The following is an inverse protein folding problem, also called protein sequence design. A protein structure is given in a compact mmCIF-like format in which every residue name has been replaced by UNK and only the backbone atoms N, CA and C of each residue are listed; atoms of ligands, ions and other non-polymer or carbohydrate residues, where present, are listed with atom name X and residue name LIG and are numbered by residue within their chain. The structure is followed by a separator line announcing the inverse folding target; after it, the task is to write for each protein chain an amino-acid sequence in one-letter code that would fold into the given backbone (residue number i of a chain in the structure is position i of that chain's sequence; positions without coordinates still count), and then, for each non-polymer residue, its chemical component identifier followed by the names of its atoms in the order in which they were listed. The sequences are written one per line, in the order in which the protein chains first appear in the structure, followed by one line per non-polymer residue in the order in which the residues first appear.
data_IF_307864569902
#
_entry.id   IF_307864569902
#
_cell.length_a   1.000
_cell.length_b   1.000
_cell.length_c   1.000
_cell.angle_alpha   90.00
_cell.angle_beta   90.00
_cell.angle_gamma   90.00
#
_symmetry.space_group_name_H-M   'P 1'
#
loop_
_entity.id
_entity.type
_entity.pdbx_description
1 polymer ?
#
# COMPACT_ATOMS: atom_id res chain seq x y z
N UNK A 1 -5.28 -18.55 13.91
CA UNK A 1 -4.25 -17.02 13.87
C UNK A 1 -3.12 -17.79 14.12
N UNK A 2 -1.88 -18.03 13.16
CA UNK A 2 -0.43 -18.03 13.56
C UNK A 2 0.10 -16.75 14.18
N UNK A 3 0.50 -17.08 15.74
CA UNK A 3 1.23 -16.38 16.20
C UNK A 3 2.16 -15.30 15.99
N UNK A 4 3.26 -16.59 15.36
CA UNK A 4 4.74 -16.53 15.13
C UNK A 4 5.07 -15.61 14.21
N UNK A 5 3.78 -16.06 12.71
CA UNK A 5 4.23 -15.14 11.45
C UNK A 5 3.53 -14.02 11.57
N UNK A 6 2.31 -13.84 12.73
CA UNK A 6 2.32 -11.96 12.93
C UNK A 6 3.14 -11.55 13.61
N UNK A 7 3.57 -12.01 14.62
CA UNK A 7 4.85 -11.45 15.35
C UNK A 7 6.21 -10.82 14.67
N UNK A 8 6.38 -12.05 13.22
CA UNK A 8 7.43 -11.78 12.46
C UNK A 8 6.96 -10.17 11.48
N UNK A 9 5.51 -10.21 10.64
CA UNK A 9 4.94 -9.30 10.11
C UNK A 9 5.16 -8.22 10.74
N UNK A 10 4.78 -7.75 12.06
CA UNK A 10 4.79 -6.93 12.63
C UNK A 10 5.75 -6.64 13.19
N UNK A 11 6.61 -6.89 13.69
CA UNK A 11 8.08 -7.28 14.41
C UNK A 11 8.77 -5.76 14.58
N UNK A 12 8.32 -4.74 13.58
CA UNK A 12 8.39 -3.37 14.03
C UNK A 12 7.28 -2.50 14.16
N UNK A 13 5.99 -2.76 14.42
CA UNK A 13 4.79 -2.12 14.97
C UNK A 13 4.81 -2.30 16.54
N UNK A 14 3.78 -1.63 17.26
CA UNK A 14 3.36 -1.83 18.71
C UNK A 14 2.15 -2.06 18.45
N UNK A 15 1.35 -3.46 18.72
CA UNK A 15 0.11 -3.09 19.58
C UNK A 15 -0.84 -1.99 19.64
N UNK A 16 -1.62 -2.04 19.52
CA UNK A 16 -2.59 -0.87 19.62
C UNK A 16 -3.75 -1.16 20.39
N UNK A 17 -4.92 -0.54 20.94
CA UNK A 17 -6.08 -1.03 21.60
C UNK A 17 -6.85 -1.02 20.52
N UNK A 18 -7.60 -2.17 20.05
CA UNK A 18 -8.76 -2.10 19.30
C UNK A 18 -10.39 -1.13 19.83
N UNK A 19 -10.61 -0.42 18.65
CA UNK A 19 -11.76 0.06 18.49
C UNK A 19 -13.21 -1.05 18.38
N UNK A 20 -14.10 -0.45 18.89
CA UNK A 20 -15.39 -0.98 19.01
C UNK A 20 -15.76 -1.08 17.92
N UNK A 21 -15.87 -0.86 16.29
CA UNK A 21 -15.47 -0.41 15.10
C UNK A 21 -14.88 -1.82 14.45
N UNK A 22 -13.39 -2.06 14.69
CA UNK A 22 -12.62 -2.99 14.05
C UNK A 22 -13.86 -3.92 14.31
N UNK A 23 -13.07 -5.11 13.03
CA UNK A 23 -13.49 -6.78 12.85
C UNK A 23 -13.16 -7.06 14.25
N UNK A 24 -14.26 -8.25 14.38
CA UNK A 24 -14.50 -8.83 15.82
C UNK A 24 -13.00 -9.99 15.61
N UNK A 25 -12.30 -10.00 16.27
CA UNK A 25 -10.72 -10.90 16.42
C UNK A 25 -10.00 -10.13 16.01
N UNK A 26 -9.66 -8.89 15.48
CA UNK A 26 -8.64 -7.93 14.53
C UNK A 26 -8.04 -7.85 15.63
N UNK A 27 -6.54 -7.68 15.16
CA UNK A 27 -5.21 -7.32 15.80
C UNK A 27 -4.98 -6.50 15.22
N UNK A 28 -5.11 -5.35 15.90
CA UNK A 28 -4.56 -3.63 15.08
C UNK A 28 -2.83 -3.72 15.69
N UNK A 29 -2.29 -3.02 14.52
CA UNK A 29 -0.62 -2.87 15.47
C UNK A 29 -0.57 -1.28 14.60
N UNK A 30 0.50 -0.28 15.23
CA UNK A 30 0.41 1.06 14.82
C UNK A 30 2.54 1.01 14.95
N UNK A 31 2.50 2.11 13.92
CA UNK A 31 3.83 2.62 13.75
C UNK A 31 3.95 3.86 13.60
N UNK A 32 4.68 5.32 14.04
CA UNK A 32 5.38 6.33 13.76
C UNK A 32 6.71 6.77 13.34
N UNK A 33 6.90 7.32 12.14
CA UNK A 33 8.02 7.84 12.08
C UNK A 33 7.89 9.66 12.07
N UNK A 34 8.71 10.41 11.21
CA UNK A 34 8.48 11.56 11.39
C UNK A 34 7.77 12.31 10.32
N UNK A 35 7.18 11.10 9.06
CA UNK A 35 6.93 11.34 8.05
C UNK A 35 5.41 10.53 7.96
N UNK A 36 5.50 9.60 8.30
CA UNK A 36 4.10 8.58 8.05
C UNK A 36 3.55 8.45 9.96
N UNK A 37 2.45 7.57 9.82
CA UNK A 37 2.02 7.10 10.58
C UNK A 37 0.85 5.92 10.17
N UNK A 38 1.26 4.77 10.65
CA UNK A 38 -0.22 3.98 10.10
C UNK A 38 -0.53 3.26 11.33
N UNK A 39 -1.74 2.54 10.84
CA UNK A 39 -2.75 1.47 11.32
C UNK A 39 -2.76 0.86 10.74
N UNK A 40 -2.32 -0.83 10.45
CA UNK A 40 -2.49 -2.44 10.45
C UNK A 40 -3.37 -3.04 11.34
N UNK A 41 -3.76 -4.23 10.49
CA UNK A 41 -4.81 -4.98 11.22
C UNK A 41 -4.89 -5.87 10.35
N UNK A 42 -4.72 -7.37 11.48
CA UNK A 42 -4.83 -8.88 10.63
C UNK A 42 -5.87 -9.54 11.61
N UNK A 43 -6.92 -10.32 10.93
CA UNK A 43 -7.96 -11.42 11.36
C UNK A 43 -8.04 -12.10 9.80
N UNK A 44 -8.39 -13.12 10.89
CA UNK A 44 -9.14 -14.28 10.10
C UNK A 44 -10.28 -14.14 8.86
N UNK A 45 -10.30 -14.53 7.90
CA UNK A 45 -11.62 -14.76 7.05
C UNK A 45 -11.90 -16.10 6.43
N UNK A 46 -12.97 -16.46 6.68
CA UNK A 46 -13.62 -17.64 5.48
C UNK A 46 -13.15 -17.30 4.02
N UNK A 47 -12.53 -18.71 3.32
CA UNK A 47 -11.92 -18.40 1.76
C UNK A 47 -13.06 -17.89 1.43
N UNK A 48 -14.00 -18.24 1.25
CA UNK A 48 -15.13 -17.53 0.51
C UNK A 48 -15.26 -16.06 0.39
N UNK A 49 -14.17 -15.75 1.37
CA UNK A 49 -15.01 -13.96 1.55
C UNK A 49 -13.08 -13.93 0.81
N UNK A 50 -12.20 -14.56 0.50
CA UNK A 50 -10.91 -13.68 -0.29
C UNK A 50 -11.02 -13.53 -1.37
N UNK A 51 -10.02 -12.76 -2.04
CA UNK A 51 -10.06 -12.50 -3.41
C UNK A 51 -9.54 -13.65 -4.17
N UNK A 52 -9.71 -13.81 -5.32
CA UNK A 52 -9.52 -14.43 -6.15
C UNK A 52 -8.05 -14.55 -6.29
N UNK A 53 -7.09 -15.07 -6.82
CA UNK A 53 -5.77 -15.16 -6.34
C UNK A 53 -5.04 -15.40 -8.20
N UNK A 54 -6.17 -13.68 -8.69
CA UNK A 54 -5.77 -13.60 -9.97
C UNK A 54 -5.48 -11.79 -9.95
N UNK A 55 -4.35 -11.50 -10.32
CA UNK A 55 -3.86 -10.09 -10.22
C UNK A 55 -4.52 -9.48 -11.31
N UNK A 56 -4.65 -9.99 -12.51
CA UNK A 56 -5.50 -9.05 -13.57
C UNK A 56 -6.91 -8.76 -13.34
N UNK A 57 -7.81 -9.90 -12.61
CA UNK A 57 -8.93 -9.63 -12.07
C UNK A 57 -9.06 -8.55 -11.03
N UNK A 58 -7.98 -8.45 -10.00
CA UNK A 58 -7.56 -7.32 -9.18
C UNK A 58 -7.90 -6.39 -10.00
N UNK A 59 -6.67 -5.56 -10.47
CA UNK A 59 -6.75 -4.75 -11.30
C UNK A 59 -7.69 -4.28 -11.72
N UNK A 60 -8.64 -5.00 -12.73
CA UNK A 60 -9.99 -4.36 -13.30
C UNK A 60 -10.99 -4.37 -12.02
N UNK A 61 -11.17 -5.12 -11.27
CA UNK A 61 -11.97 -4.48 -9.78
C UNK A 61 -11.50 -3.49 -9.33
N UNK A 62 -10.23 -3.10 -9.30
CA UNK A 62 -9.82 -2.11 -8.51
C UNK A 62 -10.27 -0.85 -9.57
N UNK A 63 -9.84 -0.73 -10.45
CA UNK A 63 -10.26 0.19 -11.49
C UNK A 63 -11.68 0.57 -11.94
N UNK A 64 -12.32 -0.63 -11.62
CA UNK A 64 -13.74 -0.07 -11.98
C UNK A 64 -14.21 0.86 -10.35
N UNK A 65 -13.44 0.65 -9.29
CA UNK A 65 -14.02 1.11 -8.05
C UNK A 65 -13.30 2.15 -7.58
N UNK A 66 -12.24 2.62 -8.27
CA UNK A 66 -12.08 3.92 -7.44
C UNK A 66 -12.84 5.12 -7.52
N UNK A 67 -12.04 6.40 -6.37
CA UNK A 67 -13.36 7.16 -6.17
C UNK A 67 -12.42 7.85 -6.70
N UNK A 68 -12.81 9.30 -7.58
CA UNK A 68 -11.92 10.62 -7.95
C UNK A 68 -10.70 11.03 -7.47
N UNK A 69 -10.48 10.89 -6.36
CA UNK A 69 -9.57 10.97 -5.66
C UNK A 69 -8.73 9.68 -5.54
N UNK A 70 -8.88 8.83 -5.70
CA UNK A 70 -7.91 7.54 -5.89
C UNK A 70 -7.15 6.83 -6.80
N UNK A 71 -6.40 6.48 -6.72
CA UNK A 71 -4.55 5.78 -7.92
C UNK A 71 -4.63 4.24 -7.45
N UNK A 72 -4.61 3.32 -8.69
CA UNK A 72 -3.89 2.23 -8.64
C UNK A 72 -2.36 2.39 -8.29
N UNK A 73 -1.98 1.96 -6.77
CA UNK A 73 -0.02 2.13 -7.09
C UNK A 73 0.13 0.53 -7.68
N UNK A 74 0.09 -0.63 -6.88
CA UNK A 74 0.51 -1.99 -6.40
C UNK A 74 -0.61 -2.86 -6.51
N UNK A 75 0.06 -3.73 -7.27
CA UNK A 75 -0.68 -5.12 -7.40
C UNK A 75 0.06 -6.43 -7.25
N UNK A 76 -0.20 -7.33 -6.28
CA UNK A 76 0.73 -8.53 -6.60
C UNK A 76 0.10 -9.79 -6.29
N UNK A 77 0.55 -10.89 -6.78
CA UNK A 77 -0.32 -12.52 -6.28
C UNK A 77 0.87 -13.43 -6.45
N UNK A 78 1.61 -13.61 -5.84
CA UNK A 78 2.90 -15.10 -5.64
C UNK A 78 2.81 -15.91 -4.46
N UNK A 79 4.04 -16.14 -3.91
CA UNK A 79 4.34 -17.18 -2.75
C UNK A 79 4.88 -16.18 -1.81
N UNK A 80 4.60 -16.39 -0.72
CA UNK A 80 5.66 -16.12 0.34
C UNK A 80 7.02 -17.23 0.30
N UNK A 81 8.00 -16.80 0.91
CA UNK A 81 9.14 -17.34 1.35
C UNK A 81 8.97 -19.05 1.70
N UNK A 82 8.11 -18.82 2.66
CA UNK A 82 7.57 -20.22 3.25
C UNK A 82 6.27 -21.49 2.27
N UNK A 83 6.33 -20.18 1.14
CA UNK A 83 5.29 -21.10 -0.26
C UNK A 83 4.03 -21.23 0.18
N UNK A 84 3.41 -19.96 0.76
CA UNK A 84 2.14 -19.79 1.07
C UNK A 84 1.77 -18.80 -0.01
N UNK A 85 0.49 -19.10 -0.74
CA UNK A 85 0.09 -17.79 -1.58
C UNK A 85 -0.47 -16.62 -1.13
N UNK A 86 0.06 -15.50 -1.25
CA UNK A 86 -0.98 -14.21 -0.93
C UNK A 86 -1.17 -13.83 -2.43
N UNK A 87 -1.80 -12.23 -2.12
CA UNK A 87 -2.40 -11.00 -3.40
C UNK A 87 -2.64 -9.89 -2.54
N UNK A 88 -2.51 -8.58 -2.81
CA UNK A 88 -2.62 -8.01 -2.55
C UNK A 88 -2.46 -6.47 -2.96
N UNK A 89 -3.39 -5.75 -2.59
CA UNK A 89 -2.90 -4.06 -3.55
C UNK A 89 -3.06 -3.33 -2.70
N UNK A 90 -1.90 -1.89 -3.27
CA UNK A 90 -1.55 -0.39 -2.76
C UNK A 90 -2.60 0.01 -3.61
N UNK A 91 -3.53 0.95 -3.05
CA UNK A 91 -4.21 2.05 -3.66
C UNK A 91 -4.17 3.56 -2.38
N UNK A 92 -3.59 4.74 -3.37
CA UNK A 92 -3.35 5.80 -3.32
C UNK A 92 -4.82 6.55 -2.87
N UNK A 93 -4.80 7.47 -2.00
CA UNK A 93 -6.07 8.82 -1.80
C UNK A 93 -5.35 9.79 -1.36
N UNK A 94 -5.68 11.16 -2.47
CA UNK A 94 -5.87 12.11 -1.94
C UNK A 94 -6.11 12.59 -0.86
N UNK A 95 -5.45 13.63 0.08
CA UNK A 95 -6.20 13.98 1.44
C UNK A 95 -6.87 15.06 1.12
N UNK A 96 -7.68 15.82 1.69
CA UNK A 96 -8.10 17.34 1.87
C UNK A 96 -7.77 17.87 3.16
N UNK A 97 -6.63 19.13 3.51
CA UNK A 97 -6.50 19.85 2.31
C UNK A 97 -5.41 19.40 1.67
N UNK A 98 -4.68 18.51 1.97
CA UNK A 98 -3.22 18.02 1.77
C UNK A 98 -2.63 16.57 2.32
N UNK A 99 -1.87 16.24 1.21
CA UNK A 99 -1.33 14.86 1.62
C UNK A 99 -2.10 13.82 1.29
N UNK A 100 -1.54 12.50 1.54
CA UNK A 100 -1.78 11.12 1.00
C UNK A 100 -1.92 9.87 1.92
N UNK A 101 -2.92 9.02 1.62
CA UNK A 101 -3.33 8.11 2.27
C UNK A 101 -2.42 7.12 1.41
N UNK A 102 -1.91 6.01 1.62
CA UNK A 102 -1.91 4.74 1.22
C UNK A 102 -2.56 3.50 1.63
N UNK A 103 -3.56 2.91 1.10
CA UNK A 103 -4.13 1.50 1.94
C UNK A 103 -3.46 0.45 1.27
N UNK A 104 -3.27 -0.73 2.15
CA UNK A 104 -2.61 -1.60 1.75
C UNK A 104 -3.61 -2.86 2.16
N UNK A 105 -4.56 -3.93 0.76
CA UNK A 105 -5.32 -4.69 1.22
C UNK A 105 -4.24 -5.94 0.81
N UNK A 106 -4.31 -6.72 2.02
CA UNK A 106 -3.41 -7.91 1.19
C UNK A 106 -4.22 -9.72 2.41
N UNK A 107 -4.48 -10.36 1.02
CA UNK A 107 -4.65 -11.66 1.54
C UNK A 107 -3.65 -12.84 1.87
N UNK A 108 -4.00 -13.62 2.61
CA UNK A 108 -2.38 -14.60 3.09
C UNK A 108 -3.13 -16.08 3.27
N UNK A 109 -2.74 -17.25 2.78
CA UNK A 109 -3.36 -18.10 2.59
C UNK A 109 -2.34 -18.57 3.80
N UNK A 110 -2.43 -18.89 4.74
CA UNK A 110 -1.84 -19.60 6.01
C UNK A 110 -2.52 -21.63 5.78
N UNK A 111 -2.02 -22.50 6.88
CA UNK A 111 -2.26 -23.53 6.42
C UNK A 111 -3.47 -24.04 6.09
N UNK A 112 -4.13 -23.51 7.32
CA UNK A 112 -5.88 -23.91 7.91
C UNK A 112 -6.63 -22.42 7.49
N UNK A 113 -6.33 -21.34 7.35
CA UNK A 113 -7.43 -19.93 7.26
C UNK A 113 -6.50 -19.00 6.40
N UNK A 114 -7.34 -18.29 6.19
CA UNK A 114 -7.02 -17.19 5.15
C UNK A 114 -7.36 -15.84 6.04
N UNK A 115 -6.01 -14.78 6.22
CA UNK A 115 -5.34 -13.86 6.90
C UNK A 115 -6.03 -12.65 6.33
N UNK A 116 -6.76 -11.71 6.11
CA UNK A 116 -6.87 -10.47 5.86
C UNK A 116 -6.23 -9.68 6.45
N UNK A 117 -5.06 -9.19 5.69
CA UNK A 117 -4.24 -8.43 6.36
C UNK A 117 -4.13 -6.31 5.65
N UNK A 118 -4.59 -5.88 6.47
CA UNK A 118 -4.84 -3.92 6.19
C UNK A 118 -4.01 -3.16 6.78
N UNK A 119 -3.92 -1.91 6.42
CA UNK A 119 -2.85 -1.19 6.13
C UNK A 119 -3.56 0.43 6.33
N UNK A 120 -3.12 1.20 7.08
CA UNK A 120 -3.72 2.33 6.08
C UNK A 120 -2.23 3.40 6.82
N UNK A 121 -1.82 3.58 5.58
CA UNK A 121 -0.63 4.84 5.68
C UNK A 121 -0.50 5.78 5.34
N UNK A 122 -0.78 6.79 6.32
CA UNK A 122 -0.71 8.27 6.23
C UNK A 122 0.46 9.33 5.88
N UNK A 123 0.45 9.90 5.33
CA UNK A 123 1.62 10.97 5.64
C UNK A 123 1.16 11.68 6.88
N UNK A 124 2.12 12.58 7.25
CA UNK A 124 2.23 13.04 8.23
C UNK A 124 3.35 14.57 8.34
N UNK A 125 3.18 15.30 9.25
CA UNK A 125 4.09 16.61 9.58
C UNK A 125 4.25 17.07 7.96
N UNK A 126 5.16 17.45 7.24
CA UNK A 126 5.31 18.27 6.08
C UNK A 126 4.84 17.59 4.60
N UNK A 127 3.44 17.39 4.19
CA UNK A 127 2.97 17.10 3.09
C UNK A 127 3.72 16.59 1.76
N UNK A 128 3.76 16.20 0.77
CA UNK A 128 4.39 16.43 -0.28
C UNK A 128 5.43 16.21 -0.99
N UNK A 129 6.61 16.04 0.32
CA UNK A 129 7.54 16.34 0.30
C UNK A 129 8.88 15.58 -0.46
N UNK A 130 8.24 13.84 -1.07
CA UNK A 130 8.83 13.13 -1.81
C UNK A 130 8.14 13.54 -2.94
N UNK A 131 7.33 14.26 -3.46
CA UNK A 131 7.31 14.78 -5.18
C UNK A 131 7.75 15.91 -5.22
N UNK A 132 8.26 17.14 -4.38
CA UNK A 132 8.45 17.77 -4.68
C UNK A 132 9.88 18.02 -5.04
N UNK A 133 10.56 17.17 -4.10
CA UNK A 133 11.98 16.61 -4.20
C UNK A 133 12.79 15.77 -5.10
N UNK A 134 11.71 14.90 -5.61
CA UNK A 134 12.16 13.53 -6.92
C UNK A 134 12.06 14.90 -8.45
N UNK A 135 10.63 15.70 -8.07
CA UNK A 135 10.43 16.62 -9.37
C UNK A 135 11.18 17.49 -9.18
N UNK A 136 12.03 18.75 -8.42
CA UNK A 136 12.82 19.40 -8.26
C UNK A 136 14.33 18.88 -8.81
N UNK A 137 14.84 17.67 -8.42
CA UNK A 137 15.93 17.01 -9.16
C UNK A 137 15.75 16.34 -10.85
N UNK A 138 14.56 16.46 -10.84
CA UNK A 138 14.18 16.02 -12.88
C UNK A 138 14.79 17.35 -12.90
N UNK A 139 14.05 18.32 -12.73
CA UNK A 139 14.61 20.30 -13.30
C UNK A 139 15.97 20.23 -13.54
N UNK A 140 16.81 19.32 -13.15
CA UNK A 140 17.98 19.52 -13.41
C UNK A 140 19.10 18.64 -15.03
N UNK A 141 17.79 18.13 -15.66
CA UNK A 141 18.11 17.37 -16.75
C UNK A 141 17.02 17.27 -17.89
N UNK A 142 15.57 17.99 -17.44
CA UNK A 142 14.06 17.97 -18.49
C UNK A 142 13.93 19.01 -17.90
N UNK A 143 13.44 19.72 -19.32
CA UNK A 143 12.26 20.73 -18.76
C UNK A 143 11.08 20.67 -18.51
N UNK A 144 10.41 21.87 -17.39
CA UNK A 144 8.91 21.15 -16.96
C UNK A 144 8.03 20.37 -17.59
N UNK A 145 7.77 21.16 -19.25
CA UNK A 145 7.00 20.84 -19.79
C UNK A 145 7.25 18.45 -20.31
N UNK A 146 8.53 18.24 -20.09
CA UNK A 146 9.00 17.03 -20.60
C UNK A 146 8.41 16.13 -19.57
N UNK A 147 8.74 16.93 -17.96
CA UNK A 147 8.09 16.26 -16.67
C UNK A 147 6.90 15.90 -16.64
N UNK A 148 5.94 16.98 -16.65
CA UNK A 148 4.94 16.76 -17.20
C UNK A 148 3.59 15.99 -17.66
N UNK A 149 4.42 15.92 -18.94
CA UNK A 149 4.11 15.03 -19.97
C UNK A 149 4.11 13.57 -19.46
N UNK A 150 4.70 13.25 -18.37
CA UNK A 150 5.02 11.67 -18.54
C UNK A 150 4.61 11.71 -16.52
N UNK A 151 4.70 12.61 -15.90
CA UNK A 151 4.61 12.94 -13.96
C UNK A 151 3.23 11.53 -14.06
N UNK A 152 2.25 11.78 -14.36
CA UNK A 152 0.95 10.98 -14.26
C UNK A 152 0.50 9.88 -15.19
N UNK A 153 0.76 8.70 -14.47
CA UNK A 153 0.85 7.32 -15.20
C UNK A 153 -0.43 6.23 -14.34
N UNK A 154 -1.36 5.65 -15.26
CA UNK A 154 -2.03 4.30 -14.75
C UNK A 154 -0.54 3.03 -14.58
N UNK A 155 -0.08 2.22 -13.79
CA UNK A 155 1.16 1.47 -14.04
C UNK A 155 0.56 -0.22 -14.99
N UNK A 156 -0.75 -0.02 -14.91
CA UNK A 156 -1.31 -1.25 -15.62
C UNK A 156 -2.22 -1.18 -17.00
N UNK A 157 -2.40 0.31 -17.04
CA UNK A 157 -3.09 0.65 -18.71
C UNK A 157 -3.10 2.00 -18.98
N UNK A 158 -1.79 2.37 -19.76
CA UNK A 158 -1.94 3.54 -20.84
C UNK A 158 -2.93 4.06 -20.71
N UNK A 159 -3.91 3.24 -21.00
CA UNK A 159 -5.49 4.15 -21.69
C UNK A 159 -6.51 4.41 -20.83
N UNK A 160 -6.23 3.75 -19.32
CA UNK A 160 -7.07 4.18 -18.47
C UNK A 160 -7.37 5.80 -18.19
N UNK A 161 -8.63 5.84 -18.04
CA UNK A 161 -9.06 7.08 -17.82
C UNK A 161 -9.49 7.27 -16.39
N UNK A 162 -9.33 8.26 -15.46
CA UNK A 162 -9.21 8.20 -14.00
C UNK A 162 -9.17 9.84 -13.88
N UNK A 163 -9.80 10.38 -12.77
CA UNK A 163 -8.93 11.91 -11.71
C UNK A 163 -7.27 11.99 -11.61
N UNK A 164 -6.88 10.82 -10.53
CA UNK A 164 -6.55 10.71 -10.30
C UNK A 164 -5.20 9.10 -10.45
N UNK A 165 -4.08 9.46 -10.36
CA UNK A 165 -2.77 8.55 -10.74
C UNK A 165 -1.80 8.46 -10.26
N UNK A 166 -1.29 7.33 -10.21
CA UNK A 166 0.03 7.19 -9.51
C UNK A 166 1.30 8.43 -10.33
N UNK A 167 2.11 8.66 -9.99
CA UNK A 167 3.03 9.52 -10.37
C UNK A 167 4.08 8.96 -10.07
N UNK A 168 5.57 9.74 -11.01
CA UNK A 168 6.92 9.31 -11.29
C UNK A 168 7.82 9.10 -9.83
N UNK A 169 7.41 10.29 -8.58
CA UNK A 169 7.81 9.89 -7.71
C UNK A 169 7.53 8.94 -6.86
N UNK A 170 6.43 8.03 -7.26
CA UNK A 170 5.64 6.49 -6.47
C UNK A 170 6.66 5.59 -7.04
N UNK A 171 7.16 5.38 -8.21
CA UNK A 171 7.98 4.49 -8.41
C UNK A 171 8.99 3.89 -7.29
N UNK A 172 8.72 2.24 -7.87
CA UNK A 172 9.49 1.42 -6.36
C UNK A 172 10.89 1.91 -5.95
N UNK A 173 12.19 2.06 -6.85
CA UNK A 173 12.95 2.34 -6.99
C UNK A 173 13.79 3.60 -5.94
N UNK A 174 12.70 4.79 -5.59
CA UNK A 174 12.86 5.29 -5.27
C UNK A 174 12.62 5.05 -3.38
N UNK A 175 11.64 4.53 -3.29
CA UNK A 175 11.57 3.92 -1.62
C UNK A 175 12.76 4.07 -0.51
N UNK A 176 14.08 4.05 -0.95
CA UNK A 176 15.62 3.87 -0.64
C UNK A 176 16.07 5.30 -0.34
N UNK A 177 15.77 6.07 -0.70
CA UNK A 177 15.33 7.83 -0.50
C UNK A 177 14.05 8.46 0.13
N UNK A 178 13.56 7.83 0.49
CA UNK A 178 12.61 8.29 1.47
C UNK A 178 11.87 7.05 2.27
N UNK A 179 12.83 6.24 3.21
CA UNK A 179 12.55 5.19 3.63
C UNK A 179 11.13 5.44 4.52
N UNK A 180 10.70 6.38 5.31
CA UNK A 180 10.27 7.10 6.20
C UNK A 180 8.40 7.47 5.42
N UNK A 181 8.91 7.47 4.30
CA UNK A 181 7.61 8.11 3.55
C UNK A 181 6.25 6.47 3.87
N UNK A 182 5.34 7.63 4.00
CA UNK A 182 3.94 6.26 3.69
C UNK A 182 4.19 5.05 2.92
N UNK A 183 4.33 5.54 1.36
CA UNK A 183 4.53 4.37 0.60
C UNK A 183 5.27 3.72 0.57
N UNK A 184 6.57 4.37 1.34
CA UNK A 184 7.80 3.15 1.22
C UNK A 184 7.35 2.18 2.94
N UNK A 185 6.94 2.49 3.60
CA UNK A 185 6.39 1.89 4.74
C UNK A 185 5.27 0.66 4.01
N UNK A 186 4.28 0.88 3.29
CA UNK A 186 3.57 0.19 2.67
C UNK A 186 4.06 -0.85 2.32
N UNK A 187 5.01 -0.47 1.31
CA UNK A 187 5.76 -1.65 0.71
C UNK A 187 6.91 -2.46 1.40
N UNK A 188 7.01 -1.74 2.17
CA UNK A 188 8.15 -2.51 4.09
C UNK A 188 7.22 -3.41 4.39
N UNK A 189 5.43 -3.47 4.55
CA UNK A 189 5.06 -3.97 5.33
C UNK A 189 4.23 -5.29 4.26
N UNK A 190 4.41 -5.55 3.01
CA UNK A 190 4.21 -6.46 2.13
C UNK A 190 5.32 -6.90 1.85
N UNK A 191 6.50 -6.52 1.89
CA UNK A 191 8.17 -6.89 1.86
C UNK A 191 7.94 -8.21 3.13
N UNK A 192 7.90 -7.89 3.92
CA UNK A 192 7.73 -8.65 5.32
C UNK A 192 6.77 -9.83 5.07
N UNK A 193 5.76 -9.61 4.71
CA UNK A 193 4.30 -10.72 4.04
C UNK A 193 5.28 -11.52 3.05
N UNK A 194 6.15 -11.08 1.97
CA UNK A 194 6.66 -12.07 0.81
C UNK A 194 7.95 -12.42 1.98
N UNK A 195 8.47 -12.15 2.87
CA UNK A 195 9.68 -13.02 3.10
C UNK A 195 9.04 -13.80 4.49
N UNK A 196 7.86 -13.66 4.84
CA UNK A 196 7.24 -14.82 5.59
C UNK A 196 7.34 -16.04 5.66
#
# INVERSE_FOLDING_TARGET
MNTKLIDYIFSDYQSVDRLPEDPEGSLPFGIATSNAMAICQVWEIDESNAMELDSKALVKGIHNSLAPNQALIEVGCDKSKSGHDYIYSIVKTLKEPSGVQYFVLCHYWDEDSVLNLQGFFDEVGTTGMRDSMFYSSMLQQHSSEEIQSKWWFDPYDENFKHETFMNLSEIKDLDQYFPEHPLSLARAFIEKIKQS
#
